data_IF_114225430906
#
_entry.id   IF_114225430906
#
_cell.length_a   1.000
_cell.length_b   1.000
_cell.length_c   1.000
_cell.angle_alpha   90.00
_cell.angle_beta   90.00
_cell.angle_gamma   90.00
#
_symmetry.space_group_name_H-M   'P 1'
#
loop_
_entity.id
_entity.type
_entity.pdbx_description
1 polymer ?
#
# COMPACT_ATOMS: atom_id res chain seq x y z
N UNK A 1 35.54 -33.76 -33.90
CA UNK A 1 35.88 -33.40 -32.72
C UNK A 1 34.64 -32.96 -31.48
N UNK A 2 34.79 -33.63 -30.78
CA UNK A 2 33.66 -33.56 -29.80
C UNK A 2 33.48 -32.85 -29.01
N UNK A 3 32.42 -32.44 -28.94
CA UNK A 3 31.63 -31.70 -28.17
C UNK A 3 31.86 -32.00 -26.82
N UNK A 4 32.12 -32.11 -25.72
CA UNK A 4 32.19 -32.16 -24.31
C UNK A 4 30.40 -32.02 -23.86
N UNK A 5 30.68 -33.34 -23.26
CA UNK A 5 28.68 -33.85 -22.07
C UNK A 5 29.17 -33.51 -21.04
N UNK A 6 28.40 -32.67 -20.83
CA UNK A 6 28.10 -31.75 -18.99
C UNK A 6 27.51 -33.29 -18.46
N UNK A 7 28.22 -33.77 -17.45
CA UNK A 7 27.75 -34.91 -16.63
C UNK A 7 26.55 -33.88 -15.72
N UNK A 8 25.96 -34.58 -15.29
CA UNK A 8 24.93 -34.72 -14.43
C UNK A 8 25.41 -34.73 -12.82
N UNK A 9 25.64 -33.51 -12.13
CA UNK A 9 25.77 -34.40 -10.54
C UNK A 9 24.27 -34.10 -9.66
N UNK A 10 23.75 -35.29 -9.79
CA UNK A 10 22.69 -35.58 -8.52
C UNK A 10 23.09 -35.08 -7.67
N UNK A 11 23.12 -33.88 -7.11
CA UNK A 11 22.84 -33.66 -5.46
C UNK A 11 21.81 -33.76 -4.91
N UNK A 12 21.29 -34.68 -4.62
CA UNK A 12 19.94 -34.99 -3.39
C UNK A 12 20.38 -34.17 -2.18
N UNK A 13 20.03 -32.86 -2.53
CA UNK A 13 20.69 -31.80 -1.45
C UNK A 13 19.29 -31.40 -1.54
N UNK A 14 18.66 -31.77 -0.23
CA UNK A 14 16.93 -31.12 0.34
C UNK A 14 16.80 -29.35 0.45
N UNK A 15 17.27 -29.34 -0.84
CA UNK A 15 16.70 -27.71 -0.86
C UNK A 15 15.32 -27.50 -0.18
N UNK A 16 15.91 -27.25 0.53
CA UNK A 16 14.50 -26.28 1.75
C UNK A 16 14.63 -24.75 1.04
N UNK A 17 13.78 -25.16 -0.04
CA UNK A 17 13.98 -23.70 -0.76
C UNK A 17 13.05 -22.52 0.46
N UNK A 18 14.19 -21.47 0.67
CA UNK A 18 13.85 -20.38 1.26
C UNK A 18 12.15 -19.79 1.07
N UNK A 19 11.36 -20.63 1.29
CA UNK A 19 9.88 -19.78 1.02
C UNK A 19 10.37 -19.01 2.36
N UNK A 20 10.13 -17.61 1.41
CA UNK A 20 9.20 -16.58 2.35
C UNK A 20 8.20 -17.31 3.06
N UNK A 21 8.30 -16.95 4.34
CA UNK A 21 7.23 -17.62 4.83
C UNK A 21 5.68 -17.20 4.42
N UNK A 22 5.10 -17.95 4.66
CA UNK A 22 3.33 -17.10 3.86
C UNK A 22 2.81 -15.74 5.36
N UNK A 23 3.22 -16.52 6.60
CA UNK A 23 3.57 -15.14 7.37
C UNK A 23 4.08 -14.00 6.99
N UNK A 24 5.30 -13.81 6.62
CA UNK A 24 6.11 -12.45 5.96
C UNK A 24 4.97 -12.01 4.65
N UNK A 25 4.18 -12.30 3.80
CA UNK A 25 3.46 -11.32 3.24
C UNK A 25 2.17 -10.64 4.11
N UNK A 26 1.33 -12.02 5.07
CA UNK A 26 0.23 -11.71 5.41
C UNK A 26 0.82 -10.29 6.42
N UNK A 27 1.73 -10.48 7.32
CA UNK A 27 2.42 -9.26 8.01
C UNK A 27 3.00 -8.07 7.44
N UNK A 28 3.40 -8.29 6.18
CA UNK A 28 3.34 -6.90 5.47
C UNK A 28 2.29 -6.52 4.60
N UNK A 29 0.79 -6.84 4.36
CA UNK A 29 0.09 -6.51 3.95
C UNK A 29 -1.11 -5.83 5.31
N UNK A 30 -1.27 -6.29 6.73
CA UNK A 30 -1.19 -5.71 7.23
C UNK A 30 -0.82 -4.79 8.10
N UNK A 31 0.86 -4.52 7.82
CA UNK A 31 1.42 -3.55 8.12
C UNK A 31 1.62 -2.21 7.06
N UNK A 32 0.78 -2.66 6.00
CA UNK A 32 0.77 -1.54 4.93
C UNK A 32 -0.72 -1.02 4.63
N UNK A 33 -1.59 -1.91 5.45
CA UNK A 33 -3.04 -1.47 5.33
C UNK A 33 -3.04 -0.56 6.71
N UNK A 34 -2.44 -1.00 7.84
CA UNK A 34 -2.06 0.17 8.80
C UNK A 34 -1.39 1.32 8.56
N UNK A 35 -0.35 1.64 7.80
CA UNK A 35 0.45 2.17 7.47
C UNK A 35 -0.48 3.26 6.52
N UNK A 36 -0.98 2.39 5.47
CA UNK A 36 -1.90 3.16 5.03
C UNK A 36 -3.23 4.63 5.80
N UNK A 37 -3.95 3.77 6.59
CA UNK A 37 -4.53 4.34 7.84
C UNK A 37 -3.98 5.25 8.55
N UNK A 38 -2.85 5.10 9.18
CA UNK A 38 -2.19 5.89 10.02
C UNK A 38 -1.80 6.83 9.63
N UNK A 39 -0.70 6.66 8.13
CA UNK A 39 0.27 7.85 7.48
C UNK A 39 -0.27 8.64 6.31
N UNK A 40 -0.10 9.75 6.81
CA UNK A 40 -0.74 10.25 6.00
C UNK A 40 0.11 10.72 4.34
N UNK A 41 1.60 10.06 4.64
CA UNK A 41 2.53 10.22 3.42
C UNK A 41 2.03 9.12 2.53
N UNK A 42 2.13 8.17 3.62
CA UNK A 42 1.58 6.50 2.46
C UNK A 42 0.06 7.11 1.76
N UNK A 43 -0.67 7.35 2.55
CA UNK A 43 -2.01 7.74 1.57
C UNK A 43 -2.01 8.67 0.86
N UNK A 44 -1.07 9.68 0.64
CA UNK A 44 -0.63 10.65 -0.02
C UNK A 44 -0.12 10.09 -1.42
N UNK A 45 0.78 9.09 -1.10
CA UNK A 45 1.81 8.43 -2.27
C UNK A 45 0.61 7.32 -2.78
N UNK A 46 -0.19 6.72 -2.25
CA UNK A 46 -0.91 6.04 -2.89
C UNK A 46 -2.13 6.31 -4.03
N UNK A 47 -2.57 7.63 -3.37
CA UNK A 47 -3.76 8.70 -4.49
C UNK A 47 -2.98 9.11 -5.56
N UNK A 48 -1.25 9.74 -5.24
CA UNK A 48 -1.04 10.24 -6.64
C UNK A 48 -0.62 9.18 -7.80
N UNK A 49 -0.27 7.84 -6.82
CA UNK A 49 -0.16 6.80 -7.94
C UNK A 49 -1.59 6.30 -8.76
N UNK A 50 -2.63 6.31 -7.91
CA UNK A 50 -3.85 5.88 -8.38
C UNK A 50 -4.38 6.98 -9.63
N UNK A 51 -4.15 8.07 -8.99
CA UNK A 51 -4.61 9.21 -10.02
C UNK A 51 -3.84 8.88 -11.65
N UNK A 52 -2.59 8.71 -11.31
CA UNK A 52 -1.59 8.99 -12.42
C UNK A 52 -1.59 7.45 -13.30
N UNK A 53 -2.43 6.73 -12.51
CA UNK A 53 -2.35 5.02 -13.41
C UNK A 53 -3.71 4.87 -13.74
N UNK A 54 -4.77 5.08 -13.21
CA UNK A 54 -5.93 4.46 -13.26
C UNK A 54 -6.74 5.77 -13.48
N UNK A 55 -6.77 7.05 -13.12
CA UNK A 55 -7.59 8.38 -13.25
C UNK A 55 -8.91 8.03 -12.87
N UNK A 56 -10.28 8.71 -13.88
CA UNK A 56 -11.36 7.92 -13.78
C UNK A 56 -11.72 6.34 -14.17
N UNK A 57 -10.26 5.46 -15.06
CA UNK A 57 -10.65 4.34 -15.31
C UNK A 57 -10.59 4.10 -17.01
N UNK A 58 -9.96 2.92 -16.96
CA UNK A 58 -9.58 2.93 -18.74
C UNK A 58 -10.66 2.50 -19.54
N UNK A 59 -10.46 3.36 -20.49
CA UNK A 59 -11.31 3.36 -21.80
C UNK A 59 -11.03 1.71 -22.83
N UNK A 60 -11.70 1.19 -23.42
CA UNK A 60 -12.07 0.34 -24.16
C UNK A 60 -11.52 0.81 -25.04
N UNK A 61 -10.69 0.06 -25.94
CA UNK A 61 -10.12 0.23 -27.19
C UNK A 61 -10.07 -1.20 -27.85
N UNK A 62 -10.97 -1.99 -28.38
CA UNK A 62 -11.08 -3.11 -29.26
C UNK A 62 -10.66 -3.15 -30.39
N UNK A 63 -9.38 -4.25 -30.18
CA UNK A 63 -8.44 -4.59 -31.18
C UNK A 63 -8.70 -5.80 -31.79
N UNK A 64 -9.27 -6.30 -32.04
CA UNK A 64 -9.95 -7.97 -32.57
C UNK A 64 -8.72 -7.81 -33.79
N UNK A 65 -8.67 -9.88 -33.89
CA UNK A 65 -7.65 -10.31 -34.94
C UNK A 65 -8.27 -10.01 -36.61
N UNK A 66 -8.13 -9.02 -37.35
CA UNK A 66 -8.63 -8.81 -38.93
C UNK A 66 -8.77 -10.18 -39.34
N UNK A 67 -8.37 -11.24 -39.07
CA UNK A 67 -8.41 -12.99 -39.43
C UNK A 67 -9.80 -13.49 -39.20
N UNK A 68 -10.58 -12.77 -37.69
CA UNK A 68 -11.27 -13.50 -38.00
C UNK A 68 -12.38 -12.41 -38.42
N UNK A 69 -12.42 -11.39 -39.36
CA UNK A 69 -13.51 -10.81 -39.92
C UNK A 69 -12.98 -10.91 -41.54
N UNK A 70 -12.70 -12.32 -42.17
CA UNK A 70 -11.60 -12.87 -43.27
C UNK A 70 -10.96 -11.57 -44.11
N UNK A 71 -10.00 -10.75 -42.98
CA UNK A 71 -9.51 -9.78 -43.89
C UNK A 71 -10.12 -8.34 -43.81
N UNK A 72 -11.78 -8.30 -44.23
CA UNK A 72 -12.28 -6.77 -43.61
C UNK A 72 -12.13 -6.32 -42.86
N UNK A 73 -11.10 -4.92 -42.82
CA UNK A 73 -10.87 -4.26 -41.73
C UNK A 73 -11.99 -3.26 -41.63
N UNK A 74 -13.19 -3.05 -42.69
CA UNK A 74 -14.04 -2.19 -42.23
C UNK A 74 -15.06 -2.75 -41.40
N UNK A 75 -15.38 -3.65 -41.73
CA UNK A 75 -16.32 -4.40 -41.12
C UNK A 75 -15.80 -4.65 -39.38
N UNK A 76 -14.35 -4.91 -39.52
CA UNK A 76 -13.58 -5.57 -38.35
C UNK A 76 -13.86 -3.90 -37.36
N UNK A 77 -13.57 -2.60 -37.83
CA UNK A 77 -13.52 -1.41 -37.16
C UNK A 77 -15.16 -0.95 -36.85
N UNK A 78 -15.86 -1.15 -37.91
CA UNK A 78 -17.47 -0.83 -37.22
C UNK A 78 -17.49 -1.80 -36.33
N UNK A 79 -17.57 -3.22 -36.26
CA UNK A 79 -17.79 -4.12 -35.13
C UNK A 79 -17.40 -3.73 -33.55
N UNK A 80 -16.04 -3.21 -33.80
CA UNK A 80 -15.07 -2.27 -32.92
C UNK A 80 -15.65 -1.57 -32.12
N UNK A 81 -16.13 -0.46 -32.27
CA UNK A 81 -16.74 0.45 -32.10
C UNK A 81 -17.95 0.34 -31.75
N UNK A 82 -19.30 -0.41 -32.27
CA UNK A 82 -20.15 -0.59 -31.55
C UNK A 82 -19.96 -1.93 -30.52
N UNK A 83 -19.10 -2.41 -30.14
CA UNK A 83 -18.44 -3.50 -28.68
C UNK A 83 -18.06 -2.05 -27.54
N UNK A 84 -17.80 -1.28 -28.18
CA UNK A 84 -16.63 -0.03 -27.41
C UNK A 84 -17.97 0.68 -26.93
N UNK A 85 -19.21 0.88 -27.48
CA UNK A 85 -20.23 1.77 -27.35
C UNK A 85 -20.85 0.82 -26.15
N UNK A 86 -21.04 -0.58 -26.41
CA UNK A 86 -21.69 -1.20 -25.91
C UNK A 86 -21.16 -1.22 -24.23
N UNK A 87 -20.17 -1.79 -24.40
CA UNK A 87 -19.06 -1.92 -23.35
C UNK A 87 -19.13 -0.46 -22.34
N UNK A 88 -19.35 0.65 -23.00
CA UNK A 88 -19.20 2.03 -22.26
C UNK A 88 -20.46 2.05 -21.38
N UNK A 89 -21.97 1.31 -21.72
CA UNK A 89 -23.05 1.31 -21.07
C UNK A 89 -23.12 0.24 -19.64
N UNK A 90 -23.12 -1.21 -20.09
CA UNK A 90 -22.66 -2.08 -19.34
C UNK A 90 -21.16 -1.01 -18.08
N UNK A 91 -20.20 -0.63 -18.76
CA UNK A 91 -19.09 -0.15 -17.62
C UNK A 91 -19.55 1.14 -16.74
N UNK A 92 -20.80 1.83 -17.33
CA UNK A 92 -21.03 2.68 -16.88
C UNK A 92 -21.93 2.97 -15.59
N UNK A 93 -22.80 2.03 -15.87
CA UNK A 93 -24.10 1.45 -14.87
C UNK A 93 -23.59 0.39 -13.31
N UNK A 94 -23.34 0.83 -12.39
CA UNK A 94 -23.08 0.01 -11.25
C UNK A 94 -24.04 -1.14 -11.22
N UNK A 95 -25.35 -1.16 -11.57
CA UNK A 95 -26.31 -2.62 -11.49
C UNK A 95 -25.41 -3.63 -12.42
N UNK A 96 -25.60 -2.94 -13.78
CA UNK A 96 -25.18 -3.61 -14.65
C UNK A 96 -23.72 -4.38 -14.48
N UNK A 97 -22.63 -3.82 -13.97
CA UNK A 97 -21.64 -4.45 -14.01
C UNK A 97 -21.08 -5.20 -12.55
N UNK A 98 -21.82 -4.45 -11.35
CA UNK A 98 -21.07 -4.86 -10.22
C UNK A 98 -22.04 -5.55 -9.17
N UNK A 99 -21.62 -6.82 -9.07
CA UNK A 99 -22.12 -7.75 -7.91
C UNK A 99 -22.68 -7.33 -6.78
N UNK A 100 -21.92 -6.15 -6.16
CA UNK A 100 -22.37 -5.11 -5.36
C UNK A 100 -23.26 -3.79 -5.40
N UNK A 101 -23.33 -4.09 -7.04
CA UNK A 101 -24.08 -2.90 -7.19
C UNK A 101 -23.74 -1.51 -6.73
N UNK A 102 -22.45 -0.89 -6.60
CA UNK A 102 -22.15 -0.18 -5.90
C UNK A 102 -20.84 0.73 -6.90
N UNK A 103 -20.49 0.08 -7.66
CA UNK A 103 -19.20 0.35 -8.14
C UNK A 103 -19.46 0.13 -9.87
N UNK A 104 -19.03 1.66 -10.75
CA UNK A 104 -18.39 1.19 -11.80
C UNK A 104 -17.52 0.32 -12.62
N UNK A 105 -17.11 0.14 -13.43
CA UNK A 105 -15.83 -0.60 -13.83
C UNK A 105 -14.68 0.28 -13.80
N UNK A 106 -14.59 1.33 -13.79
CA UNK A 106 -13.44 2.52 -13.58
C UNK A 106 -13.13 2.38 -12.08
N UNK A 107 -14.21 2.77 -11.36
CA UNK A 107 -13.77 2.74 -9.97
C UNK A 107 -13.90 1.41 -9.50
N UNK A 108 -14.13 0.25 -9.93
CA UNK A 108 -13.70 -1.28 -9.60
C UNK A 108 -11.98 -1.30 -10.15
N UNK A 109 -11.75 -0.42 -11.29
CA UNK A 109 -10.14 -0.51 -11.21
C UNK A 109 -9.82 0.62 -10.51
N UNK A 110 -9.98 1.59 -9.78
CA UNK A 110 -9.55 2.34 -8.80
C UNK A 110 -9.17 1.70 -7.39
N UNK A 111 -10.33 1.04 -7.26
CA UNK A 111 -10.54 0.22 -6.10
C UNK A 111 -9.28 -1.21 -5.74
N UNK A 112 -8.81 -1.58 -6.92
CA UNK A 112 -8.15 -3.03 -7.31
C UNK A 112 -6.75 -2.30 -7.13
N UNK A 113 -6.92 -1.56 -7.89
CA UNK A 113 -5.21 -0.48 -7.73
C UNK A 113 -4.71 -0.24 -6.13
N UNK A 114 -6.06 0.55 -5.60
CA UNK A 114 -5.58 0.69 -4.03
C UNK A 114 -5.29 -0.48 -3.61
N UNK A 115 -6.00 -1.05 -3.41
CA UNK A 115 -5.88 -2.30 -2.92
C UNK A 115 -4.46 -3.08 -3.28
N UNK A 116 -4.32 -3.29 -4.61
CA UNK A 116 -2.85 -3.60 -5.32
C UNK A 116 -1.95 -3.11 -4.31
N UNK A 117 -1.62 -1.77 -4.22
CA UNK A 117 -0.74 -1.14 -3.58
C UNK A 117 -1.06 -1.39 -2.22
N UNK A 118 -2.09 -1.47 -1.50
CA UNK A 118 -2.15 -2.53 -0.12
C UNK A 118 -1.78 -3.65 -0.04
N UNK A 119 -1.69 -4.56 -0.28
CA UNK A 119 -1.51 -5.67 -0.44
C UNK A 119 -0.82 -6.76 -1.70
N UNK A 120 -0.30 -6.22 -2.92
CA UNK A 120 0.18 -6.59 -3.52
C UNK A 120 -0.20 -7.37 -4.91
N UNK A 121 -1.36 -7.51 -4.74
CA UNK A 121 -2.54 -8.69 -5.72
C UNK A 121 -4.15 -8.00 -5.45
N UNK A 122 -4.93 -7.95 -6.49
CA UNK A 122 -6.00 -7.92 -6.97
C UNK A 122 -6.76 -9.33 -6.93
N UNK A 123 -7.96 -9.17 -5.89
CA UNK A 123 -9.10 -10.55 -6.13
C UNK A 123 -10.21 -10.25 -6.53
N UNK A 124 -10.67 -10.71 -7.65
CA UNK A 124 -12.31 -10.64 -8.06
C UNK A 124 -12.95 -11.67 -8.21
N UNK A 125 -14.05 -12.03 -8.30
CA UNK A 125 -14.96 -13.18 -8.49
C UNK A 125 -15.96 -12.24 -9.69
N UNK A 126 -15.96 -13.20 -11.20
CA UNK A 126 -17.26 -12.58 -11.75
C UNK A 126 -17.98 -14.15 -11.85
N UNK A 127 -19.20 -13.68 -11.29
CA UNK A 127 -20.50 -14.21 -10.96
C UNK A 127 -21.76 -13.76 -12.30
N UNK A 128 -22.62 -14.72 -12.65
CA UNK A 128 -23.73 -14.77 -12.97
C UNK A 128 -24.99 -14.50 -12.45
N UNK A 129 -25.45 -13.13 -12.42
CA UNK A 129 -26.89 -12.60 -11.38
C UNK A 129 -27.31 -11.70 -12.20
N UNK A 130 -28.81 -12.48 -12.30
CA UNK A 130 -29.79 -11.77 -13.29
C UNK A 130 -30.54 -10.48 -12.20
N UNK A 131 -30.85 -9.54 -13.11
CA UNK A 131 -31.62 -8.54 -11.60
C UNK A 131 -32.70 -7.76 -12.73
N UNK A 132 -33.33 -7.44 -12.18
CA UNK A 132 -34.75 -6.43 -12.66
C UNK A 132 -34.08 -5.26 -13.32
N UNK A 133 -33.94 -5.17 -14.38
CA UNK A 133 -33.57 -3.75 -15.39
C UNK A 133 -31.62 -3.50 -15.32
N UNK A 134 -31.49 -4.81 -15.21
CA UNK A 134 -30.36 -4.77 -16.16
C UNK A 134 -30.36 -5.58 -17.18
N UNK A 135 -29.53 -5.61 -18.43
CA UNK A 135 -28.92 -5.94 -19.66
C UNK A 135 -28.25 -7.26 -19.84
N UNK A 136 -27.22 -7.21 -18.76
CA UNK A 136 -26.38 -8.25 -18.43
C UNK A 136 -26.28 -8.86 -16.95
N UNK A 137 -26.57 -10.41 -17.04
CA UNK A 137 -26.12 -11.53 -16.27
C UNK A 137 -24.21 -11.45 -15.66
N UNK A 138 -23.49 -11.21 -16.60
CA UNK A 138 -22.13 -11.20 -15.87
C UNK A 138 -22.25 -9.89 -15.04
N UNK A 139 -21.88 -10.22 -14.20
CA UNK A 139 -21.15 -9.23 -12.89
C UNK A 139 -19.46 -9.64 -12.24
N UNK A 140 -18.59 -8.54 -11.89
CA UNK A 140 -18.16 -8.77 -11.19
C UNK A 140 -17.92 -8.37 -10.12
N UNK A 141 -17.30 -8.97 -8.77
CA UNK A 141 -17.41 -8.56 -8.06
C UNK A 141 -15.63 -8.49 -7.14
N UNK A 142 -15.36 -6.87 -6.86
CA UNK A 142 -13.88 -7.12 -6.14
C UNK A 142 -13.77 -7.66 -4.45
N UNK A 143 -12.88 -8.72 -4.25
CA UNK A 143 -13.02 -9.11 -3.23
C UNK A 143 -11.00 -8.46 -2.54
N UNK A 144 -11.29 -8.86 -1.01
CA UNK A 144 -9.98 -8.06 -0.50
C UNK A 144 -8.98 -9.72 -0.39
N UNK A 145 -8.20 -9.19 -1.06
CA UNK A 145 -6.64 -10.57 -0.43
C UNK A 145 -6.50 -11.07 0.04
N UNK A 146 -7.13 -10.85 1.83
CA UNK A 146 -7.18 -11.26 2.98
C UNK A 146 -8.15 -12.69 2.83
N UNK A 147 -9.45 -12.50 2.09
CA UNK A 147 -10.29 -13.20 1.94
C UNK A 147 -9.50 -14.93 0.91
N UNK A 148 -8.45 -14.57 0.63
CA UNK A 148 -7.54 -15.93 0.67
C UNK A 148 -6.78 -16.73 1.44
N UNK A 149 -6.67 -17.81 1.99
CA UNK A 149 -6.40 -18.23 3.01
C UNK A 149 -4.86 -18.80 3.36
N UNK A 150 -3.82 -18.55 3.47
CA UNK A 150 -2.57 -19.13 3.76
C UNK A 150 -2.18 -20.27 4.38
N UNK A 151 -3.06 -19.99 5.41
CA UNK A 151 -2.78 -21.64 5.94
C UNK A 151 -3.86 -22.80 5.23
N UNK A 152 -3.21 -23.61 4.22
CA UNK A 152 -3.63 -24.68 3.52
C UNK A 152 -2.53 -26.23 4.07
N UNK A 153 -3.03 -26.68 4.17
CA UNK A 153 -2.67 -27.81 4.77
C UNK A 153 -2.22 -29.12 3.27
N UNK A 154 -3.32 -29.38 2.50
CA UNK A 154 -3.37 -29.49 1.52
C UNK A 154 -2.15 -29.50 0.49
N UNK A 155 -1.65 -30.81 -0.13
CA UNK A 155 -0.47 -30.71 -1.05
C UNK A 155 -0.36 -30.20 -2.38
N UNK A 156 -1.57 -29.77 -2.70
CA UNK A 156 -1.95 -29.35 -3.97
C UNK A 156 -2.22 -27.91 -4.17
N UNK A 157 -1.88 -27.13 -2.68
CA UNK A 157 -2.82 -26.18 -2.11
C UNK A 157 -1.65 -25.10 -1.86
N UNK A 158 -1.13 -23.82 -2.39
CA UNK A 158 -0.66 -22.90 -2.12
C UNK A 158 -0.92 -21.69 -1.94
N UNK A 159 -1.01 -21.39 -0.87
CA UNK A 159 -1.51 -19.97 0.31
C UNK A 159 -2.77 -19.74 -0.45
N UNK A 160 -3.95 -20.74 -0.29
CA UNK A 160 -4.86 -20.30 -1.05
C UNK A 160 -5.55 -20.70 -2.85
N UNK A 161 -4.47 -20.91 -3.33
CA UNK A 161 -4.41 -21.26 -4.89
C UNK A 161 -4.09 -22.64 -5.22
N UNK A 162 -4.94 -23.52 -5.54
CA UNK A 162 -4.38 -24.60 -6.21
C UNK A 162 -4.08 -24.71 -7.73
N UNK A 163 -2.85 -25.44 -7.61
CA UNK A 163 -2.11 -25.00 -9.52
C UNK A 163 -2.05 -26.65 -9.71
N UNK A 164 -1.86 -26.48 -11.32
CA UNK A 164 -1.47 -27.93 -11.89
C UNK A 164 -0.05 -27.87 -11.23
N UNK A 165 0.78 -28.86 -12.36
CA UNK A 165 1.75 -29.29 -12.10
C UNK A 165 3.16 -28.74 -12.45
N UNK A 166 2.55 -27.03 -13.75
CA UNK A 166 3.53 -26.46 -14.17
C UNK A 166 2.96 -24.85 -13.71
N UNK A 167 2.21 -25.09 -12.27
CA UNK A 167 1.86 -23.85 -11.81
C UNK A 167 0.69 -23.30 -12.39
N UNK A 168 0.22 -23.74 -13.22
CA UNK A 168 -1.40 -22.81 -13.95
C UNK A 168 -2.36 -22.91 -12.60
N UNK A 169 -2.94 -21.89 -12.31
CA UNK A 169 -3.92 -21.97 -11.04
C UNK A 169 -5.93 -22.76 -11.57
N UNK A 170 -6.03 -23.62 -10.97
CA UNK A 170 -7.10 -24.34 -10.91
C UNK A 170 -8.20 -24.09 -10.31
N UNK A 171 -8.04 -23.42 -9.15
CA UNK A 171 -9.00 -22.99 -8.19
C UNK A 171 -8.31 -22.17 -7.13
N UNK A 172 -9.17 -21.62 -6.39
CA UNK A 172 -8.99 -20.80 -5.41
C UNK A 172 -9.86 -20.87 -3.99
N UNK A 173 -9.05 -21.15 -3.14
CA UNK A 173 -10.04 -21.23 -1.56
C UNK A 173 -10.18 -19.82 -1.29
N UNK A 174 -11.49 -19.51 -1.24
CA UNK A 174 -11.99 -17.96 -0.48
C UNK A 174 -12.91 -18.00 0.41
N UNK A 175 -12.33 -17.28 1.53
CA UNK A 175 -12.68 -17.31 2.96
C UNK A 175 -14.29 -16.27 3.03
N UNK A 176 -15.20 -16.56 2.55
CA UNK A 176 -16.32 -16.08 2.95
C UNK A 176 -17.02 -15.92 4.93
N UNK A 177 -17.51 -14.83 4.73
CA UNK A 177 -18.63 -14.81 6.70
C UNK A 177 -19.25 -15.85 6.32
N UNK A 178 -20.13 -16.79 7.31
CA UNK A 178 -21.20 -17.08 7.19
C UNK A 178 -22.16 -16.31 8.52
N UNK A 179 -23.30 -16.57 8.43
CA UNK A 179 -24.60 -16.10 9.10
C UNK A 179 -23.40 -16.66 10.96
N UNK A 180 -23.88 -16.25 12.14
CA UNK A 180 -23.00 -16.66 13.50
C UNK A 180 -21.85 -16.76 13.46
N UNK A 181 -21.12 -15.77 12.41
CA UNK A 181 -19.79 -15.31 12.56
C UNK A 181 -19.02 -15.93 12.42
N UNK A 182 -19.38 -17.60 12.03
CA UNK A 182 -18.77 -18.63 11.41
C UNK A 182 -17.72 -18.08 10.36
N UNK A 183 -16.55 -18.37 9.59
CA UNK A 183 -16.06 -18.53 8.67
C UNK A 183 -15.82 -20.16 7.96
N UNK A 184 -16.47 -19.64 6.34
CA UNK A 184 -16.23 -21.07 5.59
C UNK A 184 -15.94 -20.56 4.52
N UNK A 185 -14.66 -21.45 3.99
CA UNK A 185 -14.01 -21.36 3.23
C UNK A 185 -14.54 -22.34 1.84
N UNK A 186 -14.60 -21.22 1.21
CA UNK A 186 -15.06 -22.47 -0.61
C UNK A 186 -14.14 -22.23 -1.27
N UNK A 187 -13.88 -23.45 -2.11
CA UNK A 187 -13.75 -23.14 -3.35
C UNK A 187 -14.07 -23.10 -4.48
N UNK A 188 -13.83 -22.01 -5.08
CA UNK A 188 -14.10 -21.40 -6.63
C UNK A 188 -13.02 -21.57 -7.87
N UNK A 189 -13.46 -22.44 -8.98
CA UNK A 189 -12.57 -22.94 -9.82
C UNK A 189 -12.13 -21.26 -11.05
N UNK A 190 -10.63 -21.54 -11.15
CA UNK A 190 -10.18 -20.47 -11.13
C UNK A 190 -10.89 -20.19 -12.73
N UNK A 191 -11.42 -20.52 -13.92
CA UNK A 191 -11.53 -21.12 -14.78
C UNK A 191 -13.19 -21.53 -15.03
N UNK A 192 -13.92 -21.44 -15.95
CA UNK A 192 -15.38 -22.34 -16.19
C UNK A 192 -14.47 -23.53 -17.52
N UNK A 193 -15.31 -24.70 -18.04
CA UNK A 193 -15.04 -25.74 -18.70
C UNK A 193 -14.86 -24.93 -20.27
N UNK A 194 -15.56 -23.93 -20.41
CA UNK A 194 -15.18 -23.01 -21.65
C UNK A 194 -14.33 -22.28 -21.94
N UNK A 195 -13.81 -22.17 -20.72
CA UNK A 195 -12.28 -21.62 -20.45
C UNK A 195 -12.44 -19.80 -19.72
N UNK A 196 -13.93 -19.49 -19.81
CA UNK A 196 -14.30 -18.39 -19.26
C UNK A 196 -13.80 -17.73 -17.64
N UNK A 197 -13.15 -16.91 -17.64
CA UNK A 197 -12.70 -16.27 -16.23
C UNK A 197 -13.52 -16.15 -14.91
N UNK A 198 -13.35 -16.67 -14.15
CA UNK A 198 -14.51 -17.04 -12.69
C UNK A 198 -13.65 -15.91 -11.71
N UNK A 199 -12.62 -16.58 -11.53
CA UNK A 199 -11.55 -15.54 -10.55
C UNK A 199 -10.52 -14.75 -11.33
N UNK A 200 -10.46 -13.69 -10.71
CA UNK A 200 -9.86 -12.40 -11.54
C UNK A 200 -8.45 -12.34 -10.23
N UNK A 201 -7.63 -13.15 -10.49
CA UNK A 201 -6.18 -12.39 -9.70
C UNK A 201 -5.33 -12.52 -10.25
N UNK A 202 -4.53 -11.05 -10.10
CA UNK A 202 -4.07 -10.12 -10.51
C UNK A 202 -2.74 -9.65 -9.64
N UNK A 203 -1.33 -9.86 -9.62
CA UNK A 203 -0.45 -9.38 -8.91
C UNK A 203 0.82 -9.72 -9.45
N UNK A 204 1.77 -8.30 -9.27
CA UNK A 204 2.97 -8.82 -10.03
C UNK A 204 4.19 -8.71 -9.14
N UNK A 205 4.35 -10.49 -9.68
CA UNK A 205 5.27 -11.19 -8.69
C UNK A 205 6.50 -11.97 -9.48
N UNK A 206 7.60 -12.39 -8.72
CA UNK A 206 8.78 -13.13 -9.08
C UNK A 206 8.31 -14.38 -9.43
N UNK A 207 9.62 -15.01 -10.04
CA UNK A 207 9.12 -16.10 -10.86
C UNK A 207 8.64 -17.55 -9.80
N UNK A 208 7.68 -18.53 -10.16
CA UNK A 208 7.02 -19.32 -9.49
C UNK A 208 6.28 -18.69 -7.47
N UNK A 209 6.01 -17.44 -7.46
CA UNK A 209 5.30 -16.76 -6.75
C UNK A 209 4.32 -17.06 -7.19
N UNK A 210 3.03 -17.49 -5.85
CA UNK A 210 1.44 -17.72 -5.89
C UNK A 210 0.83 -16.38 -5.95
N UNK A 211 1.64 -15.52 -4.59
CA UNK A 211 0.62 -14.51 -4.17
C UNK A 211 1.42 -13.37 -4.26
N UNK A 212 0.62 -12.00 -4.38
CA UNK A 212 1.60 -10.76 -4.31
C UNK A 212 2.21 -10.59 -3.20
N UNK A 213 3.33 -9.39 -3.08
CA UNK A 213 3.95 -8.62 -2.02
C UNK A 213 3.89 -7.11 -2.55
N UNK A 214 3.05 -5.95 -1.17
CA UNK A 214 2.37 -4.85 -1.66
C UNK A 214 4.28 -4.16 -1.89
N UNK A 215 4.41 -2.92 -3.24
CA UNK A 215 4.85 -2.48 -3.15
C UNK A 215 5.79 -1.78 -2.55
N UNK A 216 5.29 -1.04 -1.36
CA UNK A 216 5.30 -0.74 0.16
C UNK A 216 6.10 -1.62 0.58
N UNK A 217 5.91 -2.62 0.79
CA UNK A 217 6.96 -3.42 1.61
C UNK A 217 8.33 -3.09 2.04
N UNK A 218 9.05 -2.68 0.92
CA UNK A 218 10.45 -2.13 1.73
C UNK A 218 10.12 -0.85 2.20
N UNK A 219 9.39 0.01 2.17
CA UNK A 219 8.86 1.36 2.39
C UNK A 219 8.98 1.38 4.52
N UNK A 220 8.12 0.69 4.72
CA UNK A 220 7.24 0.52 5.71
C UNK A 220 8.60 0.65 7.08
N UNK A 221 9.78 0.28 6.87
CA UNK A 221 10.60 0.64 7.97
C UNK A 221 10.73 1.78 7.84
N UNK A 222 11.27 2.69 6.85
CA UNK A 222 11.26 4.09 6.36
C UNK A 222 10.59 5.01 7.10
N UNK A 223 8.94 4.14 6.81
CA UNK A 223 7.75 4.91 7.28
C UNK A 223 7.72 5.38 8.51
N UNK A 224 8.08 3.99 9.68
CA UNK A 224 8.04 4.23 10.74
C UNK A 224 9.32 4.72 11.46
N UNK A 225 10.25 5.32 10.81
CA UNK A 225 11.62 5.68 11.77
C UNK A 225 11.55 7.56 10.79
N UNK A 226 10.47 7.75 9.87
CA UNK A 226 10.11 9.10 9.88
C UNK A 226 9.05 9.49 10.87
N UNK A 227 8.11 8.46 11.48
CA UNK A 227 7.42 8.61 12.84
C UNK A 227 8.13 8.68 14.06
N UNK A 228 8.98 8.08 13.77
CA UNK A 228 9.75 8.51 15.09
C UNK A 228 10.22 9.29 15.20
N UNK A 229 11.38 9.60 14.44
CA UNK A 229 11.68 11.59 13.51
C UNK A 229 10.94 12.57 14.52
N UNK A 230 9.43 12.48 13.70
CA UNK A 230 8.58 13.56 13.73
C UNK A 230 8.55 13.64 15.60
N UNK A 231 8.05 12.48 16.00
CA UNK A 231 7.70 12.47 17.69
C UNK A 231 8.54 12.45 17.96
N UNK A 232 9.85 12.47 18.19
CA UNK A 232 11.17 12.54 18.94
C UNK A 232 11.51 14.16 18.90
N UNK A 233 11.33 14.83 17.67
CA UNK A 233 11.44 16.37 17.76
C UNK A 233 10.45 16.81 18.13
N UNK A 234 9.47 16.27 18.21
CA UNK A 234 8.16 16.93 18.98
C UNK A 234 8.33 17.64 20.40
N UNK A 235 8.92 16.05 21.00
CA UNK A 235 8.70 15.85 22.10
C UNK A 235 10.13 16.54 22.97
N UNK A 236 11.52 16.64 21.82
CA UNK A 236 12.39 17.40 22.36
C UNK A 236 12.11 19.11 22.62
N UNK A 237 11.48 19.66 21.54
CA UNK A 237 10.70 20.79 21.30
C UNK A 237 10.32 21.34 22.59
N UNK A 238 9.47 20.47 22.69
CA UNK A 238 7.96 20.96 23.95
C UNK A 238 9.11 20.50 25.40
N UNK A 239 10.15 19.94 25.40
CA UNK A 239 11.36 19.53 26.87
C UNK A 239 12.00 20.92 26.71
N UNK A 240 12.39 21.58 25.54
CA UNK A 240 13.15 22.54 25.69
C UNK A 240 12.40 23.39 26.30
N UNK A 241 10.90 23.93 25.48
CA UNK A 241 9.92 25.27 25.91
C UNK A 241 9.84 25.34 27.43
N UNK A 242 9.95 23.52 27.78
CA UNK A 242 9.95 23.47 29.41
C UNK A 242 11.09 23.96 30.41
N UNK A 243 12.23 23.14 30.01
CA UNK A 243 13.75 23.46 30.18
C UNK A 243 14.62 24.40 30.35
N UNK A 244 13.56 25.24 29.41
CA UNK A 244 14.42 26.68 29.00
C UNK A 244 15.38 27.05 30.14
N UNK A 245 15.24 27.17 31.32
CA UNK A 245 16.11 27.45 32.55
C UNK A 245 16.21 26.97 33.42
N UNK A 246 17.53 26.17 33.96
CA UNK A 246 17.84 25.65 34.90
C UNK A 246 18.54 26.69 35.88
N UNK A 247 18.29 26.27 37.18
CA UNK A 247 18.64 26.44 38.44
C UNK A 247 20.43 25.94 39.01
N UNK A 248 21.34 26.90 38.76
CA UNK A 248 22.38 26.19 39.17
C UNK A 248 23.08 26.62 40.10
N UNK A 249 23.48 26.26 41.18
CA UNK A 249 23.88 26.38 42.63
C UNK A 249 25.27 26.08 42.85
N UNK A 250 26.33 26.91 42.88
CA UNK A 250 27.25 26.66 42.65
C UNK A 250 27.96 26.68 43.56
N UNK A 251 27.36 27.16 44.88
CA UNK A 251 28.08 27.04 46.35
C UNK A 251 26.96 25.99 47.33
N UNK A 252 26.49 24.83 46.62
CA UNK A 252 25.90 23.99 48.13
C UNK A 252 27.17 23.86 48.85
N UNK A 253 27.01 23.63 50.13
CA UNK A 253 28.21 23.47 51.11
C UNK A 253 28.67 22.40 50.63
N UNK A 254 30.39 21.58 51.09
CA UNK A 254 30.94 20.46 50.51
C UNK A 254 30.44 19.38 51.54
N UNK A 255 30.00 19.83 52.42
CA UNK A 255 29.22 18.81 53.16
C UNK A 255 27.65 18.46 52.48
N UNK A 256 27.16 19.23 52.00
CA UNK A 256 26.15 18.33 50.99
C UNK A 256 26.16 17.15 50.09
N UNK A 257 27.04 17.70 49.40
CA UNK A 257 27.43 15.77 48.89
C UNK A 257 28.20 14.78 49.15
N UNK A 258 28.25 15.02 50.85
CA UNK A 258 28.95 14.08 51.36
C UNK A 258 27.29 13.35 51.69
N UNK A 259 26.36 14.23 52.02
CA UNK A 259 25.27 13.77 53.10
C UNK A 259 24.40 12.91 52.33
N UNK A 260 24.54 12.91 50.77
CA UNK A 260 23.52 12.52 49.54
C UNK A 260 24.05 11.00 48.93
N UNK A 261 25.20 10.93 49.35
CA UNK A 261 26.30 9.71 48.89
C UNK A 261 25.54 8.97 49.85
N UNK A 262 25.52 8.46 51.37
CA UNK A 262 25.31 7.54 51.99
C UNK A 262 23.57 7.47 52.19
N UNK A 263 23.46 6.78 51.52
CA UNK A 263 21.98 6.01 51.95
C UNK A 263 21.70 4.82 53.21
N UNK A 264 22.35 5.64 53.96
CA UNK A 264 21.78 4.42 54.92
C UNK A 264 22.38 4.93 56.68
N UNK A 265 22.83 6.20 56.94
CA UNK A 265 22.71 6.78 58.23
C UNK A 265 22.09 8.20 58.40
N UNK A 266 21.30 8.21 59.10
CA UNK A 266 20.98 9.30 59.78
C UNK A 266 21.92 10.82 60.28
N UNK A 267 22.88 10.88 59.50
CA UNK A 267 23.62 11.78 59.98
C UNK A 267 22.68 13.45 59.80
N UNK A 268 23.11 13.75 61.06
CA UNK A 268 22.06 15.40 61.50
C UNK A 268 22.97 16.16 60.55
N UNK A 269 22.06 16.30 60.08
CA UNK A 269 22.73 17.64 58.71
C UNK A 269 23.57 18.80 59.88
N UNK A 270 24.44 19.38 59.76
CA UNK A 270 24.74 20.49 60.33
C UNK A 270 23.76 21.52 60.73
N UNK A 271 23.81 22.39 61.17
CA UNK A 271 22.79 23.68 61.78
C UNK A 271 22.52 24.29 60.90
N UNK A 272 23.93 24.41 59.72
CA UNK A 272 23.71 25.43 59.11
C UNK A 272 23.44 25.00 57.82
N UNK A 273 23.27 23.56 57.92
CA UNK A 273 22.37 23.08 56.35
C UNK A 273 21.27 22.90 56.85
N UNK A 274 20.79 22.47 57.68
CA UNK A 274 18.97 22.57 58.35
C UNK A 274 18.57 23.83 58.09
N UNK A 275 19.29 24.72 58.52
CA UNK A 275 18.91 26.43 58.34
C UNK A 275 19.18 27.21 56.61
N UNK A 276 19.96 26.79 55.78
CA UNK A 276 20.21 27.06 54.94
C UNK A 276 18.70 26.08 54.04
N UNK A 277 18.69 25.08 54.02
CA UNK A 277 17.34 23.72 53.83
C UNK A 277 16.30 25.59 53.63
N UNK A 278 16.24 25.22 55.14
CA UNK A 278 14.72 26.01 55.58
C UNK A 278 14.58 27.59 55.28
N UNK A 279 15.70 28.46 54.84
CA UNK A 279 15.87 29.52 54.07
C UNK A 279 15.45 29.33 52.70
N UNK A 280 15.94 28.58 51.95
CA UNK A 280 15.57 28.09 50.88
C UNK A 280 13.95 28.11 50.29
N UNK A 281 13.50 27.02 51.18
CA UNK A 281 12.25 26.81 51.35
C UNK A 281 11.37 28.29 51.42
N UNK A 282 11.54 28.66 52.70
CA UNK A 282 10.95 30.16 53.37
C UNK A 282 11.32 31.38 51.66
N UNK A 283 12.50 31.28 50.85
CA UNK A 283 12.05 31.99 49.85
C UNK A 283 11.25 31.69 48.80
N UNK A 284 11.34 30.03 48.23
CA UNK A 284 10.55 29.99 47.14
C UNK A 284 9.36 29.71 47.55
N UNK A 285 8.60 29.28 49.12
CA UNK A 285 7.36 29.47 48.92
C UNK A 285 6.74 30.46 49.35
N UNK A 286 7.58 31.86 49.52
CA UNK A 286 6.98 33.43 49.04
C UNK A 286 7.23 33.79 47.68
N UNK A 287 8.28 33.20 47.01
CA UNK A 287 8.32 33.90 45.40
C UNK A 287 7.96 32.64 44.17
N UNK A 288 7.05 33.21 43.89
CA UNK A 288 6.15 32.09 42.95
C UNK A 288 7.29 32.31 41.10
N UNK A 289 7.86 31.33 41.30
CA UNK A 289 8.32 30.94 40.01
C UNK A 289 7.03 30.88 38.20
N UNK A 290 7.03 31.75 37.93
CA UNK A 290 5.88 32.14 36.61
C UNK A 290 6.85 32.24 35.38
N UNK A 291 7.19 31.39 34.56
CA UNK A 291 8.06 31.42 33.56
C UNK A 291 7.04 31.66 32.18
N UNK A 292 5.29 31.66 32.53
CA UNK A 292 4.83 31.45 31.40
C UNK A 292 4.13 32.96 30.76
N UNK A 293 4.17 34.29 31.53
CA UNK A 293 3.81 35.21 31.64
C UNK A 293 4.70 36.41 31.81
N UNK A 294 5.48 37.33 30.83
CA UNK A 294 5.73 38.86 30.58
C UNK A 294 7.10 38.63 31.33
N UNK A 295 7.96 38.22 31.17
CA UNK A 295 9.40 38.88 31.10
C UNK A 295 10.16 38.95 32.52
N UNK A 296 9.44 38.73 33.69
CA UNK A 296 9.83 38.89 35.03
C UNK A 296 11.20 38.41 35.60
N UNK A 297 12.33 39.49 35.81
CA UNK A 297 13.32 38.71 36.37
C UNK A 297 13.18 38.24 37.18
N UNK A 298 13.34 36.68 37.69
CA UNK A 298 13.35 35.80 38.70
C UNK A 298 14.33 35.82 39.86
N UNK A 299 14.13 36.81 41.09
CA UNK A 299 14.77 36.38 41.96
C UNK A 299 15.28 35.61 42.72
N UNK A 300 16.30 34.82 42.16
CA UNK A 300 16.95 33.49 42.82
C UNK A 300 17.31 34.07 44.28
N UNK A 301 16.99 32.97 44.92
CA UNK A 301 18.01 32.51 46.14
C UNK A 301 19.38 33.07 46.18
N UNK A 302 19.85 33.59 46.98
CA UNK A 302 21.55 34.32 47.11
C UNK A 302 22.38 33.42 46.64
N UNK A 303 23.56 33.66 45.50
CA UNK A 303 24.49 32.68 44.94
C UNK A 303 23.59 30.89 43.75
N UNK A 304 22.49 31.48 43.39
CA UNK A 304 22.09 30.82 42.47
C UNK A 304 22.00 31.14 40.99
N UNK A 305 22.49 30.67 40.16
CA UNK A 305 22.38 30.88 38.62
C UNK A 305 21.15 30.65 37.81
N UNK A 306 21.09 31.53 37.17
CA UNK A 306 19.65 31.13 36.03
C UNK A 306 20.42 30.93 34.89
N UNK A 307 20.45 29.42 34.41
CA UNK A 307 21.13 29.56 32.79
C UNK A 307 20.62 28.91 32.27
N UNK A 308 20.36 29.51 31.27
CA UNK A 308 19.26 29.30 30.24
C UNK A 308 20.24 28.03 29.04
N UNK A 309 19.80 26.99 29.27
CA UNK A 309 20.22 26.15 28.27
C UNK A 309 19.94 26.12 26.84
N UNK A 310 19.93 26.73 26.37
CA UNK A 310 19.87 26.44 24.75
C UNK A 310 20.55 24.89 24.72
N UNK A 311 19.11 24.47 24.18
CA UNK A 311 19.91 23.06 23.87
C UNK A 311 20.19 22.98 22.48
N UNK A 312 20.92 23.05 21.84
CA UNK A 312 21.79 23.11 20.52
C UNK A 312 21.07 21.56 20.08
N UNK A 313 19.79 21.93 19.05
CA UNK A 313 19.69 20.65 18.19
C UNK A 313 19.81 21.43 17.14
N UNK A 314 20.29 20.83 16.02
CA UNK A 314 20.03 21.17 15.07
C UNK A 314 18.76 21.14 14.01
N UNK A 315 17.96 22.04 14.35
CA UNK A 315 16.75 22.41 13.83
C UNK A 315 16.77 22.54 11.99
N UNK A 316 18.13 22.93 11.90
CA UNK A 316 18.41 23.67 10.47
C UNK A 316 18.96 22.14 10.01
N UNK A 317 19.04 20.86 10.04
CA UNK A 317 19.34 19.81 9.65
C UNK A 317 17.91 18.87 9.73
N UNK A 318 16.69 19.10 10.19
CA UNK A 318 16.18 18.43 10.17
C UNK A 318 15.10 18.46 8.83
N UNK A 319 14.95 19.42 8.36
CA UNK A 319 14.20 19.54 6.75
C UNK A 319 14.76 18.51 6.17
N UNK A 320 16.42 18.71 5.93
CA UNK A 320 17.22 17.41 4.42
C UNK A 320 17.28 16.33 5.51
N UNK A 321 16.96 16.16 6.53
CA UNK A 321 16.76 14.73 6.38
C UNK A 321 15.61 14.21 6.52
N UNK A 322 14.53 14.89 7.21
CA UNK A 322 13.03 14.30 6.66
C UNK A 322 12.70 13.82 5.09
N UNK A 323 13.16 15.15 4.64
CA UNK A 323 12.99 15.54 3.00
C UNK A 323 13.78 13.77 2.52
N UNK A 324 14.53 13.93 2.81
CA UNK A 324 15.76 12.65 2.69
C UNK A 324 14.76 11.58 2.53
N UNK A 325 13.92 10.83 3.96
CA UNK A 325 13.29 10.28 3.91
C UNK A 325 11.88 9.76 3.06
N UNK A 326 11.26 10.87 2.92
CA UNK A 326 10.19 11.51 2.30
C UNK A 326 10.80 10.83 0.53
N UNK A 327 11.77 10.89 0.44
CA UNK A 327 12.13 10.62 -0.87
C UNK A 327 12.67 9.25 -1.11
N UNK A 328 12.64 8.88 -0.18
CA UNK A 328 12.83 7.13 -0.32
C UNK A 328 11.41 6.19 -0.11
N UNK A 329 10.98 6.85 0.61
CA UNK A 329 9.11 6.36 0.41
C UNK A 329 8.85 6.57 -0.92
N UNK A 330 8.98 8.26 -1.11
CA UNK A 330 8.37 8.49 -3.14
C UNK A 330 8.90 7.25 -4.08
N UNK A 331 10.21 7.10 -4.12
CA UNK A 331 10.54 6.11 -4.73
C UNK A 331 10.47 4.69 -4.71
N UNK A 332 10.65 4.49 -3.56
CA UNK A 332 9.49 2.90 -3.60
C UNK A 332 8.01 2.86 -3.95
N UNK A 333 7.60 3.90 -3.29
CA UNK A 333 5.92 4.15 -4.00
C UNK A 333 5.92 4.03 -5.41
N UNK A 334 7.18 4.50 -6.09
CA UNK A 334 7.12 4.73 -7.83
C UNK A 334 6.50 6.03 -7.93
N UNK A 335 6.37 6.75 -7.39
CA UNK A 335 5.98 8.19 -7.66
C UNK A 335 7.10 9.12 -7.42
N UNK A 336 6.87 10.86 -7.46
CA UNK A 336 7.73 11.59 -7.60
C UNK A 336 7.89 12.51 -5.89
N UNK A 337 8.79 13.01 -5.69
CA UNK A 337 8.53 13.35 -4.01
C UNK A 337 7.91 14.86 -4.34
N UNK A 338 7.67 15.67 -5.53
CA UNK A 338 6.84 16.36 -5.54
C UNK A 338 5.38 15.80 -5.91
N UNK A 339 5.20 14.98 -6.00
CA UNK A 339 3.58 14.83 -6.42
C UNK A 339 2.99 14.06 -5.23
N UNK A 340 4.06 13.54 -4.38
CA UNK A 340 3.48 12.96 -2.87
C UNK A 340 3.26 13.67 -2.28
N UNK A 341 4.75 14.91 -1.51
CA UNK A 341 4.30 15.82 -0.60
C UNK A 341 3.83 16.92 -1.16
N UNK A 342 3.48 17.65 -2.44
CA UNK A 342 3.37 18.96 -3.05
C UNK A 342 4.07 19.50 -2.90
N UNK A 343 5.23 19.64 -2.47
CA UNK A 343 6.68 20.54 -2.04
C UNK A 343 7.07 20.49 -3.34
N UNK A 344 6.87 22.36 -4.19
CA UNK A 344 7.87 22.68 -5.30
C UNK A 344 9.26 23.43 -4.72
N UNK A 345 9.31 23.76 -3.65
CA UNK A 345 10.21 24.83 -3.21
C UNK A 345 11.61 24.81 -3.77
N UNK A 346 11.50 23.71 -4.18
CA UNK A 346 13.46 23.14 -4.41
C UNK A 346 13.11 22.82 -6.42
N UNK A 347 12.48 23.05 -6.49
CA UNK A 347 12.14 22.33 -8.56
C UNK A 347 11.92 23.33 -9.22
N UNK A 348 12.70 23.28 -10.58
CA UNK A 348 12.40 24.25 -11.40
C UNK A 348 11.58 23.55 -12.33
N UNK A 349 11.16 24.14 -13.56
CA UNK A 349 10.05 23.98 -14.29
C UNK A 349 10.45 22.47 -15.24
N UNK A 350 12.06 22.57 -15.30
CA UNK A 350 12.89 21.69 -16.37
C UNK A 350 12.42 20.58 -15.38
N UNK A 351 12.92 20.49 -14.13
CA UNK A 351 13.04 19.18 -13.00
C UNK A 351 11.66 18.68 -12.91
N UNK A 352 10.66 19.31 -12.59
CA UNK A 352 9.45 18.89 -12.62
C UNK A 352 8.94 18.08 -13.26
N UNK A 353 9.47 18.79 -15.12
CA UNK A 353 8.69 18.50 -16.22
C UNK A 353 9.67 16.87 -16.11
N UNK A 354 10.99 16.69 -16.08
CA UNK A 354 11.60 15.48 -16.02
C UNK A 354 11.06 14.53 -15.27
N UNK A 355 10.85 14.70 -13.49
CA UNK A 355 10.21 14.06 -12.93
C UNK A 355 8.95 13.18 -13.40
N UNK A 356 8.15 13.65 -13.79
CA UNK A 356 7.14 13.35 -14.35
C UNK A 356 7.07 12.48 -16.08
N UNK A 357 8.22 12.63 -16.51
CA UNK A 357 8.44 11.78 -17.55
C UNK A 357 9.32 11.16 -17.46
N UNK A 358 10.53 10.64 -16.74
CA UNK A 358 10.71 9.57 -15.59
C UNK A 358 9.75 8.30 -15.05
N UNK A 359 9.23 9.18 -14.22
CA UNK A 359 7.89 7.89 -13.42
C UNK A 359 7.12 7.37 -14.55
N UNK A 360 6.50 8.33 -16.03
CA UNK A 360 5.52 7.65 -17.14
C UNK A 360 5.62 6.35 -16.84
N UNK A 361 7.01 5.95 -17.82
CA UNK A 361 7.14 4.11 -17.85
C UNK A 361 6.80 3.37 -16.87
N UNK A 362 6.94 3.74 -15.79
CA UNK A 362 6.38 2.96 -14.38
C UNK A 362 5.03 2.74 -14.22
N UNK A 363 4.39 4.09 -14.60
CA UNK A 363 2.71 4.74 -14.99
C UNK A 363 2.17 3.20 -15.59
N UNK A 364 2.68 3.07 -17.16
CA UNK A 364 2.56 2.31 -18.44
C UNK A 364 2.91 1.17 -17.77
N UNK A 365 3.88 0.76 -17.41
CA UNK A 365 4.02 -0.68 -16.31
C UNK A 365 2.62 -1.06 -15.82
N UNK A 366 2.45 -0.17 -14.85
CA UNK A 366 1.61 -0.89 -14.05
C UNK A 366 0.07 -0.60 -14.52
N UNK A 367 -0.37 0.30 -15.53
CA UNK A 367 -1.70 0.30 -16.56
C UNK A 367 -1.45 -1.17 -17.24
N UNK A 368 -0.58 -1.56 -17.64
CA UNK A 368 -0.56 -2.61 -18.88
C UNK A 368 -0.70 -4.17 -18.36
N UNK A 369 0.47 -4.47 -16.74
CA UNK A 369 0.43 -5.80 -16.17
C UNK A 369 -0.42 -5.80 -15.26
N UNK A 370 -1.08 -4.57 -14.46
CA UNK A 370 -2.23 -4.99 -13.60
C UNK A 370 -3.99 -4.65 -13.70
N UNK A 371 -3.77 -3.27 -14.31
CA UNK A 371 -5.54 -2.60 -14.62
C UNK A 371 -5.32 -2.90 -15.60
N UNK A 372 -5.20 -3.32 -16.79
CA UNK A 372 -5.45 -3.85 -17.91
C UNK A 372 -6.13 -5.56 -18.37
N UNK A 373 -4.76 -5.86 -17.38
CA UNK A 373 -5.65 -7.55 -16.57
C UNK A 373 -7.08 -7.81 -16.09
N UNK A 374 -7.15 -6.85 -14.73
CA UNK A 374 -8.03 -6.96 -14.46
C UNK A 374 -9.44 -6.48 -15.42
N UNK A 375 -9.29 -5.28 -15.91
CA UNK A 375 -10.20 -4.62 -17.24
C UNK A 375 -10.27 -5.79 -17.93
N UNK A 376 -9.47 -6.40 -18.82
CA UNK A 376 -9.56 -7.43 -19.57
C UNK A 376 -10.36 -8.32 -19.54
N UNK A 377 -9.86 -9.23 -18.01
CA UNK A 377 -11.05 -10.35 -17.46
C UNK A 377 -12.30 -10.40 -17.76
N UNK A 378 -12.85 -8.65 -17.28
CA UNK A 378 -13.93 -8.35 -17.37
C UNK A 378 -14.62 -8.14 -18.47
N UNK A 379 -13.58 -8.15 -19.39
CA UNK A 379 -14.28 -7.72 -20.71
C UNK A 379 -14.53 -8.94 -21.32
N UNK A 380 -13.68 -9.77 -21.26
CA UNK A 380 -13.71 -11.41 -21.86
C UNK A 380 -14.63 -11.86 -21.03
N UNK A 381 -15.36 -11.58 -20.17
CA UNK A 381 -16.22 -12.64 -19.60
C UNK A 381 -17.63 -11.99 -20.13
N UNK A 382 -17.86 -10.25 -19.91
CA UNK A 382 -18.95 -9.61 -20.77
C UNK A 382 -19.19 -9.74 -22.23
N UNK A 383 -17.96 -9.96 -22.94
CA UNK A 383 -18.20 -10.36 -24.29
C UNK A 383 -18.68 -10.86 -24.78
N UNK A 384 -18.14 -12.44 -23.99
CA UNK A 384 -19.08 -13.94 -24.29
C UNK A 384 -20.11 -14.13 -23.90
N UNK A 385 -20.78 -13.05 -23.09
CA UNK A 385 -22.47 -13.23 -22.54
C UNK A 385 -22.63 -12.09 -23.95
N UNK A 386 -22.22 -11.03 -24.27
CA UNK A 386 -22.65 -10.31 -25.21
C UNK A 386 -22.86 -10.94 -26.78
N UNK A 387 -22.15 -11.73 -27.21
CA UNK A 387 -21.83 -12.43 -28.20
C UNK A 387 -23.03 -14.00 -28.00
N UNK A 388 -23.21 -14.59 -26.79
CA UNK A 388 -24.18 -15.38 -26.37
C UNK A 388 -25.74 -15.31 -26.42
N UNK A 389 -25.76 -13.57 -26.08
CA UNK A 389 -27.12 -13.33 -25.88
C UNK A 389 -27.73 -12.32 -27.39
N UNK A 390 -26.67 -12.41 -28.25
CA UNK A 390 -27.15 -12.33 -29.90
C UNK A 390 -27.09 -10.73 -29.58
N UNK A 391 -26.52 -9.89 -28.43
CA UNK A 391 -26.41 -8.30 -28.69
C UNK A 391 -25.14 -7.76 -29.18
N UNK A 392 -23.92 -8.86 -29.65
CA UNK A 392 -23.46 -8.40 -30.00
C UNK A 392 -22.73 -9.52 -31.09
N UNK A 393 -23.43 -9.43 -32.04
CA UNK A 393 -23.33 -10.82 -33.77
C UNK A 393 -21.87 -11.05 -33.66
N UNK A 394 -21.40 -11.54 -33.57
CA UNK A 394 -19.59 -11.91 -33.91
C UNK A 394 -19.60 -12.95 -35.22
N UNK A 395 -18.83 -12.93 -36.28
CA UNK A 395 -18.44 -13.70 -37.11
C UNK A 395 -18.67 -14.98 -36.75
N UNK A 396 -19.30 -16.12 -37.05
CA UNK A 396 -19.03 -17.50 -37.04
C UNK A 396 -20.00 -17.96 -35.43
N UNK A 397 -20.46 -16.67 -34.97
CA UNK A 397 -21.36 -16.86 -33.75
C UNK A 397 -20.32 -17.00 -32.67
N UNK A 398 -20.63 -17.79 -31.36
CA UNK A 398 -20.51 -17.79 -30.20
C UNK A 398 -19.14 -19.08 -30.04
N UNK A 399 -19.65 -20.59 -31.03
CA UNK A 399 -18.30 -21.16 -31.21
C UNK A 399 -17.21 -20.84 -31.87
N UNK A 400 -17.28 -19.71 -32.91
CA UNK A 400 -16.04 -19.15 -32.88
C UNK A 400 -15.49 -17.86 -32.20
N UNK A 401 -15.96 -17.27 -31.63
CA UNK A 401 -15.21 -16.81 -30.46
C UNK A 401 -15.13 -17.94 -29.57
N UNK A 402 -15.27 -18.50 -29.00
CA UNK A 402 -15.01 -19.48 -28.43
C UNK A 402 -13.23 -19.88 -28.80
N UNK A 403 -13.56 -20.52 -29.79
CA UNK A 403 -12.19 -21.01 -30.21
C UNK A 403 -11.07 -19.93 -30.58
N UNK A 404 -11.42 -18.66 -30.80
CA UNK A 404 -10.79 -17.76 -31.18
C UNK A 404 -10.30 -16.48 -30.04
N UNK A 405 -10.73 -17.04 -28.73
CA UNK A 405 -11.09 -15.98 -27.53
C UNK A 405 -10.07 -15.26 -27.48
N UNK A 406 -8.68 -15.24 -27.32
CA UNK A 406 -7.44 -14.15 -27.16
C UNK A 406 -7.35 -13.53 -28.34
N UNK A 407 -7.69 -13.63 -29.59
CA UNK A 407 -7.46 -13.28 -30.74
C UNK A 407 -8.70 -11.85 -30.88
N UNK A 408 -10.24 -12.30 -30.30
CA UNK A 408 -11.58 -11.60 -30.50
C UNK A 408 -11.62 -10.83 -29.27
N UNK A 409 -11.19 -10.94 -27.80
CA UNK A 409 -10.93 -10.07 -26.91
C UNK A 409 -9.77 -9.16 -26.34
N UNK A 410 -9.27 -9.34 -27.82
CA UNK A 410 -7.96 -8.48 -27.69
C UNK A 410 -8.41 -6.76 -27.34
N UNK A 411 -7.90 -5.86 -26.43
CA UNK A 411 -7.84 -4.71 -26.73
C UNK A 411 -6.52 -4.19 -25.97
N UNK A 412 -6.38 -2.46 -26.24
CA UNK A 412 -4.83 -1.68 -25.62
C UNK A 412 -5.42 -0.84 -24.96
#
# INVERSE_FOLDING_TARGET
RRLGAWRRAAILGTICCARRSPLSARQSAARTIDALQNSGWITAAVNAATSATVGSGLQLNAKPSPRLFGGDLRRRDQWARETEAEFEIYAGDPRECDAEGRRTVGQMMVAGFRHWMATGEILGIITTISRPGTSYATKARMLAAWRLPLDTSEPDWIDGVRADRNGMPLAYRIRESAPFGQTIDRDVRARDETGRPIVIHVFDGDMETVRGISPFAPALRIVRQYDQLADATLVTTLLQTIFAATIKSPNAPTAAFEALQTEGEGVAGTAEFEAWMTARQAWYENTRLDLGQHGRIVHLFPTEELSFHGAEHPSETYDPFSSGLLREIAASAGVSYEMMTGDYRNANFSSAQLGTAVIWPIVLYRRNHIIARLAGAIYEAWLEEAIASGRRPFPGGLDAFLANRAAAARAD
#
